data_IF_572584539327
#
_entry.id   IF_572584539327
#
_cell.length_a   1.000
_cell.length_b   1.000
_cell.length_c   1.000
_cell.angle_alpha   90.00
_cell.angle_beta   90.00
_cell.angle_gamma   90.00
#
_symmetry.space_group_name_H-M   'P 1'
#
loop_
_entity.id
_entity.type
_entity.pdbx_description
1 polymer ?
#
# COMPACT_ATOMS: atom_id res chain seq x y z
N UNK A 1 4.53 -6.71 -4.45
CA UNK A 1 3.88 -5.60 -3.81
C UNK A 1 2.60 -6.15 -3.35
N UNK A 2 1.72 -7.34 -3.89
CA UNK A 2 0.88 -7.43 -3.39
C UNK A 2 0.50 -7.38 -1.82
N UNK A 3 1.76 -7.80 -0.75
CA UNK A 3 1.51 -7.80 1.03
C UNK A 3 1.66 -6.51 1.77
N UNK A 4 2.04 -5.47 0.79
CA UNK A 4 1.91 -4.23 0.91
C UNK A 4 1.01 -3.15 0.27
N UNK A 5 0.71 -3.32 -0.65
CA UNK A 5 -0.27 -2.29 -1.82
C UNK A 5 -1.71 -3.08 -1.00
N UNK A 6 -1.95 -4.34 -1.14
CA UNK A 6 -3.39 -4.74 -0.63
C UNK A 6 -3.72 -3.73 0.47
N UNK A 7 -3.18 -2.79 1.61
CA UNK A 7 -3.54 -2.18 2.67
C UNK A 7 -4.76 -1.03 2.01
N UNK A 8 -4.48 -0.91 0.85
CA UNK A 8 -4.94 0.31 0.05
C UNK A 8 -6.59 -0.26 0.21
N UNK A 9 -6.88 -1.72 -0.02
CA UNK A 9 -8.33 -1.86 -0.34
C UNK A 9 -9.23 -1.39 1.00
N UNK A 10 -8.36 -1.18 2.03
CA UNK A 10 -8.90 -0.44 3.69
C UNK A 10 -9.06 1.08 3.61
N UNK A 11 -8.50 1.54 2.69
CA UNK A 11 -8.63 3.09 1.78
C UNK A 11 -9.39 3.71 0.96
N UNK A 12 -9.93 4.45 1.33
CA UNK A 12 -10.84 5.73 -0.47
C UNK A 12 -9.99 5.37 -1.43
N UNK A 13 -8.61 5.57 -1.53
CA UNK A 13 -7.92 5.64 -2.89
C UNK A 13 -7.77 3.96 -3.19
N UNK A 14 -7.62 3.63 -4.96
CA UNK A 14 -7.59 2.51 -5.63
C UNK A 14 -6.45 1.93 -5.40
N UNK A 15 -5.94 0.83 -5.10
CA UNK A 15 -5.34 -0.37 -5.50
C UNK A 15 -4.57 -0.64 -6.56
N UNK A 16 -5.52 -0.14 -7.88
CA UNK A 16 -5.38 -0.47 -9.08
C UNK A 16 -6.02 -1.22 -9.96
N UNK A 17 -6.93 -1.90 -9.30
CA UNK A 17 -7.83 -2.84 -10.06
C UNK A 17 -8.58 -1.56 -10.84
N UNK A 18 -8.96 -2.68 -12.07
CA UNK A 18 -9.78 -1.93 -13.11
C UNK A 18 -8.26 -1.19 -14.19
N UNK A 19 -7.16 -1.15 -13.93
CA UNK A 19 -5.53 -1.19 -14.47
C UNK A 19 -5.31 -2.28 -15.00
N UNK A 20 -4.33 -2.33 -15.91
CA UNK A 20 -3.36 -3.11 -16.73
C UNK A 20 -2.51 -4.25 -15.34
N UNK A 21 -2.64 -3.11 -14.59
CA UNK A 21 -1.48 -3.43 -13.05
C UNK A 21 -2.04 -3.35 -11.71
N UNK A 22 -3.06 -3.83 -11.40
CA UNK A 22 -3.05 -4.29 -9.96
C UNK A 22 -2.52 -4.59 -8.95
N UNK A 23 -2.46 -3.96 -7.59
CA UNK A 23 -1.34 -3.56 -7.07
C UNK A 23 0.31 -3.34 -7.23
N UNK A 24 0.19 -3.11 -8.46
CA UNK A 24 1.35 -2.28 -8.63
C UNK A 24 0.71 -0.59 -9.12
N UNK A 25 0.09 -0.27 -8.97
CA UNK A 25 -0.69 1.43 -9.36
C UNK A 25 -1.45 1.66 -8.21
N UNK A 26 -1.25 2.52 -7.57
CA UNK A 26 -2.16 3.24 -6.17
C UNK A 26 -2.42 4.74 -6.94
N UNK A 27 -3.74 5.24 -6.42
CA UNK A 27 -3.87 6.72 -6.91
C UNK A 27 -5.47 6.88 -6.50
N UNK A 28 -5.59 8.01 -6.63
CA UNK A 28 -6.40 8.98 -6.32
C UNK A 28 -7.14 10.28 -6.97
N UNK A 29 -8.17 10.86 -7.47
CA UNK A 29 -8.32 12.11 -8.14
C UNK A 29 -7.63 13.41 -7.15
N UNK A 30 -7.32 13.29 -6.39
CA UNK A 30 -7.34 14.35 -5.40
C UNK A 30 -5.34 14.20 -4.95
N UNK A 31 -4.67 12.64 -5.68
CA UNK A 31 -3.66 12.00 -5.34
C UNK A 31 -2.48 13.61 -5.85
N UNK A 32 -1.69 14.02 -4.99
CA UNK A 32 -0.40 14.42 -5.83
C UNK A 32 0.67 13.13 -5.69
N UNK A 33 0.50 12.51 -7.20
CA UNK A 33 1.70 11.15 -7.27
C UNK A 33 3.23 11.83 -7.42
N UNK A 34 3.35 13.17 -7.98
CA UNK A 34 4.92 13.21 -8.22
C UNK A 34 5.55 13.26 -6.66
N UNK A 35 4.93 13.29 -5.66
CA UNK A 35 5.29 13.32 -4.50
C UNK A 35 5.53 12.50 -3.47
N UNK A 36 5.04 11.01 -4.06
CA UNK A 36 5.05 9.37 -4.06
C UNK A 36 5.75 9.12 -4.84
N UNK A 37 6.16 9.61 -6.00
CA UNK A 37 6.75 8.84 -6.81
C UNK A 37 8.43 9.23 -6.57
N UNK A 38 8.89 10.90 -5.33
CA UNK A 38 9.97 10.66 -5.27
C UNK A 38 10.16 9.86 -3.82
N UNK A 39 9.45 8.84 -3.54
CA UNK A 39 9.76 7.86 -1.97
C UNK A 39 10.79 7.26 -3.14
N UNK A 40 12.32 7.07 -2.19
CA UNK A 40 12.94 5.96 -2.75
C UNK A 40 12.89 4.55 -1.66
N UNK A 41 12.71 3.79 -2.36
CA UNK A 41 12.56 2.32 -1.74
C UNK A 41 13.23 1.18 -2.11
N UNK A 42 14.27 0.45 -1.44
CA UNK A 42 15.26 -0.49 -2.01
C UNK A 42 14.41 -1.61 -2.63
N UNK A 43 15.11 -1.01 -4.05
CA UNK A 43 14.69 -2.16 -5.39
C UNK A 43 13.34 -2.30 -6.07
N UNK A 44 12.94 -0.81 -5.84
CA UNK A 44 11.70 -0.18 -6.03
C UNK A 44 11.90 1.20 -7.40
N UNK A 45 11.34 0.91 -8.68
CA UNK A 45 10.91 2.24 -8.93
C UNK A 45 9.58 2.76 -8.93
N UNK A 46 9.43 4.09 -8.66
CA UNK A 46 7.94 4.82 -8.39
C UNK A 46 7.82 6.08 -9.52
N UNK A 47 6.73 5.53 -10.20
CA UNK A 47 6.62 6.75 -11.34
C UNK A 47 5.24 7.50 -11.16
N UNK A 48 5.08 8.62 -11.52
CA UNK A 48 3.75 9.41 -11.57
C UNK A 48 3.07 9.13 -12.88
N UNK A 49 1.85 8.91 -12.16
CA UNK A 49 1.13 8.83 -13.99
C UNK A 49 -0.27 9.19 -13.92
N UNK A 50 -1.08 9.04 -15.40
CA UNK A 50 -2.27 9.20 -15.01
C UNK A 50 -3.18 7.96 -15.89
N UNK A 51 -4.10 6.93 -15.00
CA UNK A 51 -5.01 6.53 -15.56
C UNK A 51 -6.28 6.27 -14.94
N UNK A 52 -7.09 5.78 -15.97
CA UNK A 52 -8.49 5.80 -15.18
C UNK A 52 -8.74 3.80 -15.05
N UNK A 53 -9.18 3.70 -13.95
CA UNK A 53 -10.05 2.39 -14.22
C UNK A 53 -11.10 2.17 -15.02
N UNK A 54 -11.53 0.76 -15.27
CA UNK A 54 -12.51 0.51 -15.89
C UNK A 54 -12.96 -0.81 -15.84
N UNK A 55 -14.75 -1.07 -15.37
CA UNK A 55 -14.47 -2.42 -15.14
C UNK A 55 -14.24 -3.40 -16.26
N UNK A 56 -13.26 -4.56 -15.86
CA UNK A 56 -12.65 -5.61 -16.51
C UNK A 56 -13.57 -6.84 -16.13
N UNK A 57 -14.48 -7.46 -16.80
CA UNK A 57 -15.43 -8.75 -16.68
C UNK A 57 -13.78 -9.94 -16.22
N UNK A 58 -14.16 -10.54 -15.13
CA UNK A 58 -13.72 -11.70 -14.71
C UNK A 58 -11.90 -11.22 -13.84
N UNK A 59 -11.89 -10.15 -13.57
CA UNK A 59 -10.65 -9.27 -13.15
C UNK A 59 -11.11 -8.46 -12.05
N UNK A 60 -12.00 -7.23 -12.49
CA UNK A 60 -12.50 -6.54 -11.43
C UNK A 60 -13.86 -6.22 -12.02
N UNK A 61 -14.71 -6.37 -11.75
CA UNK A 61 -16.27 -5.89 -12.29
C UNK A 61 -16.48 -4.34 -11.36
N UNK A 62 -16.15 -3.83 -10.26
CA UNK A 62 -16.93 -3.11 -9.83
C UNK A 62 -15.34 -2.21 -9.33
N UNK A 63 -14.24 -1.96 -9.73
CA UNK A 63 -13.37 -1.49 -9.73
C UNK A 63 -13.40 -0.12 -8.77
N UNK A 64 -12.49 0.57 -7.77
CA UNK A 64 -12.61 2.25 -6.75
C UNK A 64 -12.66 3.36 -8.53
N UNK A 65 -12.98 4.19 -7.81
CA UNK A 65 -13.11 5.25 -9.20
C UNK A 65 -13.08 4.27 -10.38
N UNK A 66 -14.39 3.71 -10.98
CA UNK A 66 -14.28 3.59 -12.58
C UNK A 66 -14.93 4.61 -12.83
N UNK A 67 -14.08 4.30 -14.06
CA UNK A 67 -14.33 5.74 -15.27
C UNK A 67 -14.24 6.83 -15.03
N UNK A 68 -13.00 7.67 -13.48
CA UNK A 68 -12.20 8.69 -13.01
C UNK A 68 -11.04 8.52 -13.17
N UNK A 69 -10.53 9.44 -14.09
CA UNK A 69 -9.53 9.51 -13.92
C UNK A 69 -8.53 9.96 -12.77
N UNK A 70 -7.18 8.88 -12.43
CA UNK A 70 -6.33 8.80 -11.68
C UNK A 70 -4.91 9.66 -11.34
N UNK A 71 -4.68 11.00 -10.57
CA UNK A 71 -3.43 10.99 -10.25
C UNK A 71 -2.78 9.47 -9.46
N UNK A 72 -1.78 8.92 -10.29
CA UNK A 72 -1.29 7.54 -9.77
C UNK A 72 0.05 7.51 -9.74
N UNK A 73 0.58 6.35 -8.91
CA UNK A 73 2.12 6.23 -9.05
C UNK A 73 1.65 4.43 -9.54
N UNK A 74 2.56 4.72 -10.67
CA UNK A 74 3.11 3.07 -10.89
C UNK A 74 4.11 2.20 -10.14
N UNK A 75 4.38 1.51 -9.93
CA UNK A 75 5.18 0.66 -8.90
C UNK A 75 6.07 0.16 -10.00
N UNK A 76 7.61 -0.35 -10.24
CA UNK A 76 8.02 -1.33 -10.91
C UNK A 76 9.21 -2.00 -9.83
N UNK A 77 9.08 -3.19 -9.86
CA UNK A 77 10.14 -4.40 -9.00
C UNK A 77 11.40 -4.40 -10.25
N UNK A 78 12.73 -3.69 -9.71
CA UNK A 78 13.82 -3.88 -10.21
C UNK A 78 14.93 -4.87 -9.49
N UNK A 79 15.16 -4.73 -8.43
CA UNK A 79 15.54 -5.84 -7.28
C UNK A 79 14.47 -6.68 -6.49
N UNK A 80 14.24 -7.79 -6.76
CA UNK A 80 13.33 -8.71 -5.66
C UNK A 80 13.20 -8.60 -4.27
N UNK A 81 14.75 -8.72 -4.21
CA UNK A 81 15.40 -9.34 -2.94
C UNK A 81 15.62 -8.42 -2.23
N UNK A 82 15.83 -7.11 -2.59
CA UNK A 82 15.71 -5.75 -1.31
C UNK A 82 14.55 -5.54 -1.38
N UNK A 83 13.53 -6.09 -1.90
CA UNK A 83 12.05 -5.23 -1.49
C UNK A 83 11.65 -5.61 -0.23
N UNK A 84 11.46 -4.84 0.59
CA UNK A 84 10.40 -4.98 1.96
C UNK A 84 9.32 -3.96 1.63
N UNK A 85 8.00 -4.92 1.37
CA UNK A 85 6.72 -4.35 0.15
C UNK A 85 5.62 -4.34 1.78
N UNK A 86 5.57 -4.70 2.64
CA UNK A 86 4.96 -4.34 3.37
C UNK A 86 5.25 -3.09 3.93
N UNK A 87 6.55 -2.75 4.43
CA UNK A 87 6.53 -1.17 4.87
C UNK A 87 6.63 -0.35 3.96
N UNK A 88 6.99 -0.24 2.52
CA UNK A 88 6.81 0.49 1.17
C UNK A 88 5.28 0.58 1.32
N UNK A 89 4.45 -0.41 0.97
CA UNK A 89 2.55 -0.45 0.91
C UNK A 89 2.37 0.81 2.41
N UNK A 90 2.93 0.48 3.43
CA UNK A 90 2.36 1.39 4.66
C UNK A 90 2.43 2.63 4.71
N UNK A 91 4.13 2.61 4.34
CA UNK A 91 4.87 3.97 4.19
C UNK A 91 3.93 4.88 3.11
N UNK A 92 3.86 4.31 1.66
CA UNK A 92 2.62 4.94 0.81
C UNK A 92 1.66 5.42 1.32
N UNK A 93 0.99 4.41 1.81
CA UNK A 93 -0.32 4.71 2.29
C UNK A 93 -0.03 6.37 3.81
N UNK A 94 0.37 6.33 4.69
CA UNK A 94 1.04 7.27 5.40
C UNK A 94 1.03 8.55 4.34
N UNK A 95 2.22 8.80 3.26
CA UNK A 95 2.55 9.42 2.70
C UNK A 95 0.79 10.15 1.43
N UNK A 96 0.21 9.06 1.02
CA UNK A 96 -0.98 9.32 0.94
C UNK A 96 -1.69 9.95 2.10
N UNK A 97 -2.10 9.74 2.68
CA UNK A 97 -2.68 10.45 3.85
C UNK A 97 -2.20 11.91 4.76
N UNK A 98 -1.05 12.04 4.21
CA UNK A 98 -0.76 13.69 4.64
C UNK A 98 -0.86 14.34 3.71
N UNK A 99 -1.45 14.12 2.45
CA UNK A 99 -1.89 14.86 1.65
C UNK A 99 -2.94 14.67 0.99
N UNK A 100 -4.39 14.69 2.21
CA UNK A 100 -5.31 14.17 1.96
C UNK A 100 -6.50 15.55 1.61
N UNK A 101 -6.97 15.83 0.86
CA UNK A 101 -8.25 16.95 0.76
C UNK A 101 -9.07 16.41 2.78
N UNK A 102 -9.38 17.89 2.80
CA UNK A 102 -10.04 17.97 4.29
C UNK A 102 -11.59 17.16 3.27
N UNK A 103 -12.31 17.28 2.91
CA UNK A 103 -13.42 16.80 2.25
C UNK A 103 -13.33 15.22 2.08
N UNK A 104 -11.97 14.59 2.09
CA UNK A 104 -11.96 12.95 1.93
C UNK A 104 -11.06 12.39 3.40
N UNK A 105 -10.53 13.37 4.34
CA UNK A 105 -9.87 13.07 5.68
C UNK A 105 -10.84 12.08 6.18
N UNK A 106 -12.25 11.99 7.04
CA UNK A 106 -13.26 11.75 7.53
C UNK A 106 -13.20 9.96 6.68
N UNK A 107 -13.43 10.04 5.64
CA UNK A 107 -13.76 8.50 5.14
C UNK A 107 -12.62 7.97 3.96
N UNK A 108 -11.36 8.51 4.41
CA UNK A 108 -10.39 7.59 3.91
C UNK A 108 -10.21 6.34 4.25
N UNK A 109 -9.70 6.45 5.50
CA UNK A 109 -10.09 4.85 6.38
C UNK A 109 -11.25 3.78 6.41
N UNK A 110 -10.87 2.76 5.84
CA UNK A 110 -11.88 1.66 6.68
C UNK A 110 -11.12 1.18 7.55
N UNK A 111 -11.20 1.51 8.99
CA UNK A 111 -10.34 0.96 9.90
C UNK A 111 -10.42 -0.52 10.83
N UNK A 112 -12.19 -0.91 10.25
CA UNK A 112 -11.83 -1.89 10.85
C UNK A 112 -11.51 -3.04 9.78
N UNK A 113 -11.59 -3.00 8.44
CA UNK A 113 -11.13 -3.54 7.28
C UNK A 113 -9.19 -3.39 7.41
N UNK A 114 -8.94 -2.26 7.79
CA UNK A 114 -7.60 -2.58 8.20
C UNK A 114 -6.96 -2.96 9.44
N UNK A 115 -7.49 -3.00 9.86
CA UNK A 115 -7.15 -4.13 11.26
C UNK A 115 -7.16 -5.93 11.14
N UNK A 116 -8.47 -6.20 10.01
CA UNK A 116 -8.29 -7.01 9.83
C UNK A 116 -7.14 -7.74 8.54
N UNK A 117 -6.82 -7.09 8.07
CA UNK A 117 -5.67 -6.79 6.72
C UNK A 117 -4.21 -6.93 7.64
N UNK A 118 -4.08 -5.86 8.38
CA UNK A 118 -2.82 -5.73 8.91
C UNK A 118 -2.75 -6.45 10.26
N UNK A 119 -3.59 -7.48 10.87
CA UNK A 119 -3.63 -7.94 12.05
C UNK A 119 -3.74 -7.10 13.47
N UNK A 120 -3.73 -5.74 13.17
CA UNK A 120 -3.73 -4.76 14.29
C UNK A 120 -4.84 -3.37 14.43
N UNK A 121 -5.40 -3.27 15.60
CA UNK A 121 -6.17 -2.27 15.44
C UNK A 121 -5.17 -1.06 15.72
N UNK A 122 -4.03 -1.00 16.02
CA UNK A 122 -2.91 0.57 16.20
C UNK A 122 -2.65 1.07 14.20
N UNK A 123 -2.37 -0.03 13.65
CA UNK A 123 -2.15 0.36 12.12
C UNK A 123 -2.53 1.89 12.09
N UNK A 124 -3.77 1.76 11.49
CA UNK A 124 -4.25 3.30 11.53
C UNK A 124 -3.57 4.08 12.47
N UNK A 125 -3.60 4.46 13.63
CA UNK A 125 -2.84 5.64 14.83
C UNK A 125 -1.62 6.48 13.85
N UNK A 126 -0.55 4.76 13.39
CA UNK A 126 0.81 4.74 12.92
C UNK A 126 0.71 5.36 11.26
N UNK A 127 -0.06 4.68 10.63
CA UNK A 127 -0.63 5.57 9.41
C UNK A 127 -0.88 7.32 9.34
N UNK A 128 -1.40 7.40 10.18
CA UNK A 128 -2.13 8.86 10.58
C UNK A 128 -0.94 9.80 11.32
N UNK A 129 -0.12 9.23 12.03
CA UNK A 129 1.21 9.63 12.47
C UNK A 129 2.19 10.17 12.02
N UNK A 130 2.15 9.82 10.38
CA UNK A 130 3.32 9.68 9.03
C UNK A 130 4.18 8.61 9.17
N UNK A 131 3.95 7.58 10.00
CA UNK A 131 5.22 6.58 10.20
C UNK A 131 5.75 6.12 8.69
N UNK A 132 7.38 5.94 8.54
CA UNK A 132 8.33 5.20 7.54
C UNK A 132 7.93 3.59 7.59
N UNK A 133 8.37 3.14 6.78
CA UNK A 133 8.46 1.84 6.43
C UNK A 133 9.76 1.53 7.52
N UNK A 134 10.63 1.94 7.96
CA UNK A 134 11.47 1.67 8.68
C UNK A 134 10.69 1.90 10.42
N UNK A 135 10.28 2.63 10.84
CA UNK A 135 9.26 2.79 11.79
C UNK A 135 8.21 1.72 11.89
N UNK A 136 7.75 1.08 11.10
CA UNK A 136 7.01 -0.11 11.55
C UNK A 136 7.64 -1.39 11.87
N UNK A 137 9.16 -1.44 10.33
CA UNK A 137 10.16 -2.35 11.02
C UNK A 137 10.57 -2.74 11.79
N UNK A 138 10.52 -1.34 12.33
CA UNK A 138 11.75 -1.10 14.30
C UNK A 138 10.22 -1.71 15.13
N UNK A 139 8.82 -1.58 14.70
CA UNK A 139 7.96 -1.73 15.90
C UNK A 139 8.04 -3.36 16.31
N UNK A 140 7.82 -4.44 14.33
CA UNK A 140 7.67 -5.70 14.85
C UNK A 140 8.91 -6.30 14.83
N UNK A 141 10.02 -5.69 14.83
CA UNK A 141 11.31 -6.30 14.98
C UNK A 141 11.31 -7.91 16.08
N UNK A 142 10.96 -7.50 16.95
CA UNK A 142 10.92 -8.45 18.11
C UNK A 142 9.65 -10.06 17.70
N UNK A 143 8.98 -9.31 16.94
CA UNK A 143 7.41 -10.07 16.90
C UNK A 143 8.38 -11.23 15.61
N UNK A 144 9.02 -10.25 14.71
CA UNK A 144 9.88 -10.73 13.79
C UNK A 144 10.93 -12.08 14.25
N UNK A 145 11.42 -11.37 14.59
CA UNK A 145 12.56 -12.76 15.34
C UNK A 145 12.01 -13.80 16.29
N UNK A 146 10.99 -13.68 16.96
CA UNK A 146 10.38 -14.51 17.79
C UNK A 146 9.53 -15.46 16.86
N UNK A 147 9.36 -14.97 15.86
CA UNK A 147 8.58 -15.86 14.53
C UNK A 147 9.64 -16.76 14.05
N UNK A 148 10.24 -15.96 13.57
CA UNK A 148 11.56 -16.78 12.91
C UNK A 148 12.43 -18.14 13.87
N UNK A 149 12.35 -17.37 15.17
CA UNK A 149 12.69 -18.91 16.41
C UNK A 149 11.47 -19.96 15.88
N UNK A 150 10.53 -19.54 16.50
CA UNK A 150 9.54 -20.68 16.17
C UNK A 150 9.14 -21.17 15.19
N UNK A 151 9.06 -20.98 13.85
CA UNK A 151 8.66 -21.55 12.50
C UNK A 151 10.43 -22.53 12.12
N UNK A 152 11.24 -22.68 13.02
CA UNK A 152 12.53 -23.22 12.56
C UNK A 152 12.54 -24.74 12.56
N UNK A 153 11.77 -25.17 13.73
CA UNK A 153 11.10 -26.65 14.34
C UNK A 153 10.04 -26.99 13.33
N UNK A 154 9.50 -26.19 11.86
CA UNK A 154 8.62 -26.50 11.02
C UNK A 154 9.26 -26.46 9.59
N UNK A 155 10.54 -26.11 9.52
CA UNK A 155 10.87 -26.19 8.07
C UNK A 155 11.21 -27.03 7.27
N UNK A 156 10.92 -27.31 5.99
CA UNK A 156 10.96 -28.72 5.01
C UNK A 156 12.34 -28.60 3.67
N UNK A 157 12.40 -27.15 4.20
CA UNK A 157 13.70 -27.00 3.23
C UNK A 157 14.60 -25.50 3.74
N UNK A 158 15.64 -25.77 3.55
CA UNK A 158 16.59 -24.73 4.25
C UNK A 158 16.55 -23.35 3.18
#
# INVERSE_FOLDING_TARGET
MYAGTCFFEATSASEGRGTPAPFLTVGAPWMDASRLAALDFPGLAIEAIQITPISIPGKSTYPKWENVPLNAVSISVMQPDQVRSVGAGLELISRTYAQLPNSVITTFFNESWMAKLSGSHETVSALKKGWSARDFEAAWAQELADFDQKRQKYLLYD
#
